data_IF_329071504518
#
_entry.id   IF_329071504518
#
_cell.length_a   1.000
_cell.length_b   1.000
_cell.length_c   1.000
_cell.angle_alpha   90.00
_cell.angle_beta   90.00
_cell.angle_gamma   90.00
#
_symmetry.space_group_name_H-M   'P 1'
#
loop_
_entity.id
_entity.type
_entity.pdbx_description
1 polymer ?
#
# COMPACT_ATOMS: atom_id res chain seq x y z
N UNK A 1 19.13 19.98 45.92
CA UNK A 1 18.31 20.05 44.49
C UNK A 1 16.27 19.74 45.33
N UNK A 2 15.40 20.85 45.30
CA UNK A 2 14.21 20.02 45.41
C UNK A 2 13.55 19.12 45.12
N UNK A 3 13.38 17.87 45.50
CA UNK A 3 12.76 17.42 44.30
C UNK A 3 10.93 17.49 44.14
N UNK A 4 11.14 17.83 42.65
CA UNK A 4 9.50 18.38 42.52
C UNK A 4 8.59 16.95 42.66
N UNK A 5 7.70 17.21 43.98
CA UNK A 5 6.86 16.29 44.44
C UNK A 5 6.04 15.41 43.19
N UNK A 6 6.11 15.86 42.08
CA UNK A 6 5.48 15.12 41.52
C UNK A 6 6.17 15.37 39.82
N UNK A 7 5.80 14.47 39.02
CA UNK A 7 6.82 13.98 38.04
C UNK A 7 6.27 14.91 36.66
N UNK A 8 5.97 16.54 37.13
CA UNK A 8 5.78 16.67 35.69
C UNK A 8 5.74 16.68 33.96
N UNK A 9 7.12 16.23 33.72
CA UNK A 9 7.22 15.78 32.43
C UNK A 9 6.41 14.91 32.06
N UNK A 10 6.39 13.45 32.70
CA UNK A 10 5.61 12.43 32.28
C UNK A 10 4.28 12.89 32.94
N UNK A 11 3.53 13.63 33.11
CA UNK A 11 2.01 14.26 33.27
C UNK A 11 1.63 14.74 32.29
N UNK A 12 2.71 15.52 31.55
CA UNK A 12 2.55 16.34 30.35
C UNK A 12 2.69 15.96 29.67
N UNK A 13 3.61 14.85 29.10
CA UNK A 13 3.83 13.93 27.96
C UNK A 13 2.02 13.18 27.69
N UNK A 14 2.18 12.84 28.58
CA UNK A 14 0.60 12.04 28.93
C UNK A 14 -0.34 12.73 28.17
N UNK A 15 -0.58 13.80 28.80
CA UNK A 15 -1.62 14.69 28.69
C UNK A 15 -1.42 15.63 27.51
N UNK A 16 -0.15 15.78 26.59
CA UNK A 16 -0.08 15.97 25.35
C UNK A 16 -0.42 14.68 24.67
N UNK A 17 -0.23 13.67 24.50
CA UNK A 17 -0.63 12.46 23.92
C UNK A 17 -1.93 12.16 23.99
N UNK A 18 -2.81 12.87 24.76
CA UNK A 18 -4.35 12.30 25.07
C UNK A 18 -4.77 11.98 26.03
N UNK A 19 -4.36 11.99 27.16
CA UNK A 19 -4.87 11.70 28.11
C UNK A 19 -5.70 12.64 29.12
N UNK A 20 -6.97 12.51 29.33
CA UNK A 20 -7.61 13.31 30.39
C UNK A 20 -7.08 13.81 31.65
N UNK A 21 -7.09 15.09 32.66
CA UNK A 21 -6.47 15.62 33.29
C UNK A 21 -7.15 14.64 34.74
N UNK A 22 -8.19 14.07 34.73
CA UNK A 22 -8.93 13.35 35.68
C UNK A 22 -8.25 12.12 36.09
N UNK A 23 -7.88 11.80 34.52
CA UNK A 23 -7.19 9.95 34.59
C UNK A 23 -5.49 10.32 35.13
N UNK A 24 -5.09 11.70 34.91
CA UNK A 24 -3.58 12.19 35.24
C UNK A 24 -3.89 12.41 36.79
N UNK A 25 -4.85 12.55 37.20
CA UNK A 25 -5.17 12.88 38.61
C UNK A 25 -5.06 11.86 39.50
N UNK A 26 -6.04 11.12 38.50
CA UNK A 26 -6.16 9.24 39.77
C UNK A 26 -4.61 8.39 39.43
N UNK A 27 -3.87 8.46 38.06
CA UNK A 27 -2.82 7.96 37.86
C UNK A 27 -1.43 8.55 39.03
N UNK A 28 -1.29 9.60 39.45
CA UNK A 28 -0.39 10.46 39.82
C UNK A 28 -0.62 11.31 41.13
N UNK A 29 -1.89 11.18 42.10
CA UNK A 29 -2.03 11.46 42.80
C UNK A 29 -2.03 13.40 42.50
N UNK A 30 -2.00 13.97 41.75
CA UNK A 30 -2.13 15.34 41.54
C UNK A 30 -3.36 15.75 41.12
N UNK A 31 -3.62 16.78 41.91
CA UNK A 31 -5.06 17.40 42.08
C UNK A 31 -5.12 18.07 40.58
N UNK A 32 -6.49 17.34 40.02
CA UNK A 32 -7.03 18.10 39.12
C UNK A 32 -6.67 19.58 38.49
N UNK A 33 -7.33 20.18 39.59
CA UNK A 33 -6.89 21.97 39.40
C UNK A 33 -5.76 22.45 39.37
N UNK A 34 -4.65 21.52 40.38
CA UNK A 34 -2.72 21.82 39.97
C UNK A 34 -2.62 21.30 38.37
N UNK A 35 -3.19 20.66 38.22
CA UNK A 35 -2.82 20.06 36.36
C UNK A 35 -3.12 21.15 35.31
N UNK A 36 -4.42 21.54 35.87
CA UNK A 36 -4.72 22.90 34.99
C UNK A 36 -4.41 24.05 35.18
N UNK A 37 -3.83 25.00 35.99
CA UNK A 37 -3.46 26.03 36.38
C UNK A 37 -2.02 25.72 35.95
N UNK A 38 -1.82 24.62 35.56
CA UNK A 38 -0.39 24.54 35.06
C UNK A 38 -0.34 24.34 33.79
N UNK A 39 -0.89 23.22 33.00
CA UNK A 39 -1.74 23.48 31.92
C UNK A 39 -1.66 24.42 31.10
N UNK A 40 -2.51 25.59 31.69
CA UNK A 40 -2.88 26.93 31.15
C UNK A 40 -1.36 27.55 31.03
N UNK A 41 -0.81 27.20 32.25
CA UNK A 41 0.29 28.58 32.53
C UNK A 41 1.43 28.30 31.67
N UNK A 42 1.88 27.22 30.88
CA UNK A 42 2.50 26.48 30.14
C UNK A 42 2.13 26.17 28.97
N UNK A 43 0.89 26.76 28.62
CA UNK A 43 0.75 26.21 27.38
C UNK A 43 0.13 25.00 27.02
N UNK A 44 0.00 23.96 27.47
CA UNK A 44 -0.15 22.65 27.03
C UNK A 44 -1.26 22.50 26.36
N UNK A 45 -0.92 21.67 24.77
CA UNK A 45 -1.97 21.16 24.44
C UNK A 45 -1.86 19.85 23.65
N UNK A 46 -3.33 19.15 23.57
CA UNK A 46 -3.24 17.97 23.61
C UNK A 46 -2.90 17.53 21.47
N UNK A 47 -2.14 16.94 21.45
CA UNK A 47 -2.02 16.73 19.83
C UNK A 47 -2.15 15.21 19.60
N UNK A 48 -3.52 14.54 19.82
CA UNK A 48 -3.82 13.81 19.49
C UNK A 48 -3.59 12.94 18.39
N UNK A 49 -3.73 13.47 17.21
CA UNK A 49 -3.38 12.94 15.88
C UNK A 49 -1.84 12.55 15.58
N UNK A 50 -1.12 13.51 15.96
CA UNK A 50 0.06 13.83 15.49
C UNK A 50 0.60 12.52 16.88
N UNK A 51 0.37 12.44 17.89
CA UNK A 51 1.10 11.61 18.93
C UNK A 51 0.61 10.18 18.81
N UNK A 52 -0.46 9.85 17.75
CA UNK A 52 -1.34 8.21 17.26
C UNK A 52 -0.21 8.06 15.79
N UNK A 53 0.23 8.94 14.88
CA UNK A 53 0.79 8.63 13.78
C UNK A 53 1.66 8.60 14.32
N UNK A 54 3.02 9.38 15.14
CA UNK A 54 4.59 9.36 15.83
C UNK A 54 4.79 7.77 16.30
N UNK A 55 3.77 7.09 17.12
CA UNK A 55 3.33 5.91 17.61
C UNK A 55 3.35 4.48 16.79
N UNK A 56 2.07 4.93 15.85
CA UNK A 56 1.82 4.05 14.46
C UNK A 56 3.47 4.06 13.50
N UNK A 57 3.59 4.96 13.64
CA UNK A 57 4.95 4.82 12.79
C UNK A 57 6.45 4.11 13.23
N UNK A 58 6.50 4.26 14.75
CA UNK A 58 7.55 3.49 15.37
C UNK A 58 6.87 2.67 15.22
N UNK A 59 5.92 2.13 15.33
CA UNK A 59 5.59 0.53 15.28
C UNK A 59 5.94 -0.14 14.10
N UNK A 60 5.46 0.62 12.93
CA UNK A 60 5.62 0.24 11.67
C UNK A 60 7.04 0.03 11.60
N UNK A 61 7.92 0.90 11.80
CA UNK A 61 9.29 1.01 11.57
C UNK A 61 10.24 0.28 12.62
N UNK A 62 9.47 -0.27 13.87
CA UNK A 62 9.95 -1.44 14.82
C UNK A 62 9.93 -2.23 14.64
N UNK A 63 9.00 -2.92 13.46
CA UNK A 63 8.95 -4.28 12.80
C UNK A 63 9.31 -4.26 11.42
N UNK A 64 9.42 -3.45 11.05
CA UNK A 64 10.18 -3.12 9.67
C UNK A 64 11.82 -3.92 9.85
N UNK A 65 12.43 -2.92 11.39
CA UNK A 65 13.68 -2.89 11.29
C UNK A 65 14.21 -4.85 12.66
N UNK A 66 13.12 -5.57 12.55
CA UNK A 66 13.34 -6.86 13.27
C UNK A 66 12.76 -7.76 12.32
N UNK A 67 12.63 -7.56 10.84
CA UNK A 67 13.08 -8.77 10.10
C UNK A 67 14.36 -8.46 8.94
N UNK A 68 14.96 -9.89 9.29
CA UNK A 68 16.39 -9.97 8.57
C UNK A 68 16.33 -9.69 7.34
N UNK A 69 17.45 -8.55 6.99
CA UNK A 69 16.94 -8.03 5.65
C UNK A 69 16.92 -8.79 4.66
N UNK A 70 17.85 -10.09 4.39
CA UNK A 70 18.00 -11.42 3.58
C UNK A 70 16.58 -11.89 3.44
N UNK A 71 15.61 -12.15 4.63
CA UNK A 71 14.11 -12.92 4.83
C UNK A 71 13.61 -11.46 3.85
N UNK A 72 13.30 -10.18 4.38
CA UNK A 72 12.80 -9.31 3.73
C UNK A 72 12.86 -9.38 2.40
N UNK A 73 13.99 -9.54 1.81
CA UNK A 73 14.36 -9.53 -0.10
C UNK A 73 13.76 -10.81 -0.62
N UNK A 74 13.75 -12.02 0.12
CA UNK A 74 13.35 -13.06 -0.26
C UNK A 74 11.91 -12.95 0.23
N UNK A 75 11.25 -12.51 0.65
CA UNK A 75 10.00 -12.27 0.82
C UNK A 75 9.28 -11.27 -0.37
N UNK A 76 9.97 -10.13 -0.58
CA UNK A 76 10.22 -9.14 -1.59
C UNK A 76 9.76 -9.90 -2.80
N UNK A 77 11.18 -10.63 -3.30
CA UNK A 77 11.28 -11.88 -4.72
C UNK A 77 9.97 -11.95 -4.86
N UNK A 78 9.81 -13.14 -3.40
CA UNK A 78 8.50 -14.25 -3.75
C UNK A 78 6.99 -13.49 -4.20
N UNK A 79 7.04 -12.93 -3.60
CA UNK A 79 5.73 -11.90 -3.85
C UNK A 79 5.68 -11.17 -5.40
N UNK A 80 6.67 -10.68 -6.09
CA UNK A 80 7.10 -10.45 -7.19
C UNK A 80 7.12 -11.47 -8.20
N UNK A 81 7.60 -13.08 -8.02
CA UNK A 81 7.52 -14.08 -8.63
C UNK A 81 6.38 -14.37 -8.80
N UNK A 82 5.19 -14.32 -7.97
CA UNK A 82 3.84 -14.72 -7.84
C UNK A 82 2.81 -13.28 -8.93
N UNK A 83 3.03 -11.77 -8.61
CA UNK A 83 2.63 -11.59 -9.62
C UNK A 83 3.52 -11.59 -10.93
N UNK A 84 4.31 -12.06 -11.18
CA UNK A 84 4.89 -12.33 -12.52
C UNK A 84 4.10 -13.27 -13.19
N UNK A 85 3.92 -14.10 -12.05
CA UNK A 85 2.72 -15.42 -12.71
C UNK A 85 1.63 -15.41 -13.48
N UNK A 86 0.82 -14.26 -12.28
CA UNK A 86 -0.53 -13.62 -12.49
C UNK A 86 -0.32 -12.86 -13.98
N UNK A 87 0.46 -12.62 -14.63
CA UNK A 87 0.82 -11.49 -15.54
C UNK A 87 0.97 -12.49 -16.78
N UNK A 88 1.93 -13.19 -17.01
CA UNK A 88 2.06 -14.43 -17.58
C UNK A 88 0.90 -14.94 -17.88
N UNK A 89 0.11 -15.70 -17.04
CA UNK A 89 -1.26 -16.44 -17.19
C UNK A 89 -2.33 -15.19 -18.12
N UNK A 90 -2.20 -13.73 -17.79
CA UNK A 90 -3.08 -13.41 -18.12
C UNK A 90 -2.63 -12.60 -19.58
N UNK A 91 -1.48 -12.92 -20.10
CA UNK A 91 -1.37 -12.95 -21.69
C UNK A 91 -1.84 -13.97 -22.40
N UNK A 92 -1.03 -15.57 -21.85
CA UNK A 92 -1.73 -17.03 -22.39
C UNK A 92 -2.93 -17.01 -22.51
N UNK A 93 -3.98 -16.04 -21.52
CA UNK A 93 -5.32 -16.38 -21.93
C UNK A 93 -5.87 -15.69 -22.74
N UNK A 94 -5.09 -14.62 -23.51
CA UNK A 94 -5.59 -14.10 -24.49
C UNK A 94 -5.65 -14.33 -25.70
N UNK A 95 -4.71 -15.35 -26.01
CA UNK A 95 -4.38 -16.27 -26.99
C UNK A 95 -4.99 -17.54 -26.85
N UNK A 96 -5.72 -18.35 -26.24
CA UNK A 96 -6.98 -19.19 -26.17
C UNK A 96 -8.24 -17.71 -26.76
N UNK A 97 -8.41 -16.61 -26.41
CA UNK A 97 -9.50 -15.52 -27.14
C UNK A 97 -9.28 -15.19 -28.40
N UNK A 98 -7.57 -14.98 -28.88
CA UNK A 98 -7.24 -14.74 -30.20
C UNK A 98 -7.82 -16.23 -31.25
N UNK A 99 -7.86 -17.45 -30.51
CA UNK A 99 -8.06 -18.62 -31.51
C UNK A 99 -9.40 -18.50 -31.62
N UNK A 100 -10.24 -18.44 -30.30
CA UNK A 100 -11.47 -18.30 -30.86
C UNK A 100 -12.14 -17.45 -31.62
N UNK A 101 -11.56 -16.40 -31.72
CA UNK A 101 -11.77 -14.96 -32.50
C UNK A 101 -11.56 -15.73 -34.50
N UNK A 102 -10.23 -16.06 -34.32
CA UNK A 102 -9.77 -16.96 -35.57
C UNK A 102 -10.62 -17.63 -36.15
N UNK A 103 -11.06 -18.72 -34.95
CA UNK A 103 -11.97 -19.77 -35.59
C UNK A 103 -13.21 -19.55 -35.53
N UNK A 104 -13.97 -18.32 -35.37
CA UNK A 104 -14.79 -17.92 -35.32
C UNK A 104 -14.73 -17.11 -36.47
N UNK A 105 -14.38 -16.27 -37.08
CA UNK A 105 -14.37 -15.32 -38.37
C UNK A 105 -13.53 -16.86 -39.67
N UNK A 106 -12.68 -17.34 -39.74
CA UNK A 106 -12.45 -18.03 -40.45
C UNK A 106 -13.97 -19.50 -41.08
N UNK A 107 -14.53 -20.04 -39.87
CA UNK A 107 -15.65 -20.94 -39.92
C UNK A 107 -17.23 -19.63 -40.42
N UNK A 108 -16.81 -18.58 -40.37
CA UNK A 108 -18.52 -17.44 -40.27
C UNK A 108 -18.84 -18.04 -39.44
N UNK A 109 -18.67 -18.52 -38.45
CA UNK A 109 -19.67 -19.15 -37.35
C UNK A 109 -19.88 -17.83 -36.23
N UNK A 110 -21.06 -17.14 -36.36
CA UNK A 110 -21.74 -16.17 -35.91
C UNK A 110 -21.73 -16.45 -34.31
N UNK A 111 -22.19 -18.04 -33.45
CA UNK A 111 -22.41 -18.54 -32.39
C UNK A 111 -21.12 -18.65 -31.57
N UNK A 112 -19.76 -18.64 -32.21
CA UNK A 112 -19.02 -19.35 -32.23
C UNK A 112 -18.20 -17.44 -31.70
N UNK A 113 -18.19 -16.32 -32.29
CA UNK A 113 -18.18 -15.07 -32.56
C UNK A 113 -18.58 -14.42 -31.69
N UNK A 114 -19.77 -14.42 -30.95
CA UNK A 114 -20.66 -14.45 -29.21
C UNK A 114 -19.47 -15.29 -28.46
N UNK A 115 -19.75 -16.52 -28.51
CA UNK A 115 -18.97 -16.91 -27.59
C UNK A 115 -17.63 -16.67 -27.47
N UNK A 116 -16.38 -15.93 -28.53
CA UNK A 116 -15.18 -15.33 -28.23
C UNK A 116 -15.03 -13.77 -27.66
N UNK A 117 -16.44 -13.05 -28.13
CA UNK A 117 -16.68 -11.82 -27.29
C UNK A 117 -17.07 -11.77 -25.88
N UNK A 118 -17.86 -12.85 -25.38
CA UNK A 118 -18.50 -13.23 -23.94
C UNK A 118 -17.02 -13.65 -23.46
N UNK A 119 -16.13 -14.36 -23.45
CA UNK A 119 -14.86 -15.05 -23.03
C UNK A 119 -14.16 -13.43 -23.03
N UNK A 120 -13.83 -12.70 -23.93
CA UNK A 120 -12.97 -12.04 -23.51
C UNK A 120 -13.78 -10.86 -22.30
N UNK A 121 -14.83 -10.41 -22.16
CA UNK A 121 -15.25 -9.67 -21.19
C UNK A 121 -15.18 -10.14 -20.00
N UNK A 122 -15.44 -12.12 -19.89
CA UNK A 122 -15.05 -12.63 -18.58
C UNK A 122 -13.57 -12.39 -17.86
N UNK A 123 -13.02 -12.61 -18.90
CA UNK A 123 -11.27 -12.54 -18.90
C UNK A 123 -10.74 -10.75 -18.23
N UNK A 124 -11.61 -9.93 -19.20
CA UNK A 124 -11.07 -8.72 -18.78
C UNK A 124 -11.77 -8.12 -17.33
N UNK A 125 -12.94 -8.77 -16.79
CA UNK A 125 -13.48 -8.82 -15.82
C UNK A 125 -12.78 -9.57 -14.21
N UNK A 126 -12.15 -10.79 -14.52
CA UNK A 126 -11.29 -11.71 -14.03
C UNK A 126 -9.96 -11.15 -13.75
N UNK A 127 -9.39 -10.70 -14.48
CA UNK A 127 -8.15 -9.65 -14.79
C UNK A 127 -8.33 -8.98 -14.04
N UNK A 128 -9.34 -8.23 -13.99
CA UNK A 128 -9.01 -6.66 -13.64
C UNK A 128 -9.25 -7.13 -11.99
N UNK A 129 -10.41 -7.90 -11.82
CA UNK A 129 -10.48 -8.23 -9.95
C UNK A 129 -8.53 -8.78 -9.42
N UNK A 130 -8.24 -9.56 -10.17
CA UNK A 130 -6.75 -10.24 -9.87
C UNK A 130 -5.61 -9.20 -10.08
N UNK A 131 -5.80 -8.18 -10.75
CA UNK A 131 -4.50 -7.27 -10.63
C UNK A 131 -5.08 -6.01 -9.67
N UNK A 132 -6.62 -5.85 -9.11
CA UNK A 132 -6.55 -4.96 -7.74
C UNK A 132 -6.05 -6.29 -6.73
N UNK A 133 -6.37 -7.36 -6.57
CA UNK A 133 -6.14 -8.17 -5.47
C UNK A 133 -4.62 -8.35 -5.25
N UNK A 134 -3.92 -8.08 -6.34
CA UNK A 134 -2.51 -8.37 -5.93
C UNK A 134 -1.92 -6.52 -6.25
N UNK A 135 -2.57 -6.08 -6.42
CA UNK A 135 -1.58 -4.32 -6.61
C UNK A 135 -1.14 -3.99 -8.14
N UNK A 136 -1.75 -4.54 -8.86
CA UNK A 136 -0.86 -4.62 -10.03
C UNK A 136 -1.40 -3.55 -10.58
N UNK A 137 -0.47 -2.27 -10.87
CA UNK A 137 -1.14 -1.38 -11.17
C UNK A 137 -0.83 -0.97 -12.71
N UNK A 138 -1.94 -0.01 -13.75
CA UNK A 138 -1.66 -0.07 -15.25
C UNK A 138 -0.63 0.85 -14.81
N UNK A 139 0.32 0.71 -15.73
CA UNK A 139 1.00 1.86 -16.23
C UNK A 139 0.37 2.89 -17.14
N UNK A 140 -0.47 3.54 -16.97
CA UNK A 140 -0.94 4.67 -17.92
C UNK A 140 0.33 4.95 -18.88
N UNK A 141 0.13 5.01 -20.03
CA UNK A 141 1.35 5.25 -20.95
C UNK A 141 1.57 7.02 -20.47
N UNK A 142 3.13 7.00 -20.04
CA UNK A 142 3.37 7.87 -19.60
C UNK A 142 3.08 8.68 -20.84
N UNK A 143 2.53 10.11 -20.35
CA UNK A 143 2.37 10.87 -21.71
C UNK A 143 3.82 11.67 -22.47
N UNK A 144 4.91 11.10 -22.10
CA UNK A 144 5.97 11.85 -22.51
C UNK A 144 7.34 11.55 -22.97
N UNK A 145 6.84 11.63 -24.39
CA UNK A 145 7.42 11.91 -25.45
C UNK A 145 9.06 10.79 -25.41
N UNK A 146 9.04 9.82 -25.39
CA UNK A 146 10.24 9.21 -25.09
C UNK A 146 10.51 8.17 -26.72
N UNK A 147 10.71 8.62 -27.60
CA UNK A 147 10.67 7.49 -29.15
C UNK A 147 11.35 6.37 -28.63
N UNK A 148 10.92 5.49 -28.49
CA UNK A 148 11.33 3.77 -28.71
C UNK A 148 11.90 4.16 -30.60
N UNK A 149 13.08 4.31 -30.72
CA UNK A 149 13.71 4.37 -31.87
C UNK A 149 14.38 2.67 -32.27
N UNK A 150 13.46 2.32 -32.88
CA UNK A 150 13.49 0.54 -33.19
C UNK A 150 14.38 0.49 -34.52
N UNK A 151 16.10 0.72 -34.14
CA UNK A 151 17.02 1.00 -35.32
C UNK A 151 16.72 -0.78 -36.01
N UNK A 152 15.81 -1.25 -37.08
CA UNK A 152 16.20 -2.20 -37.68
C UNK A 152 17.48 -2.09 -38.41
N UNK A 153 18.57 -2.92 -37.47
CA UNK A 153 19.51 -3.18 -38.34
C UNK A 153 19.64 -4.34 -40.09
N UNK A 154 18.92 -4.07 -40.75
CA UNK A 154 18.71 -5.13 -41.79
C UNK A 154 20.29 -5.91 -42.15
N UNK A 155 20.53 -7.37 -42.02
CA UNK A 155 21.85 -7.87 -42.73
C UNK A 155 21.35 -8.56 -43.44
N UNK A 156 21.82 -7.72 -44.68
CA UNK A 156 22.06 -8.14 -45.94
C UNK A 156 22.69 -9.81 -46.01
N UNK A 157 22.35 -10.44 -46.28
CA UNK A 157 22.87 -12.11 -46.44
C UNK A 157 23.90 -11.53 -48.05
N UNK A 158 25.35 -11.93 -48.05
CA UNK A 158 25.82 -12.15 -49.46
C UNK A 158 25.99 -13.86 -49.43
#
# INVERSE_FOLDING_TARGET
MRKQRYDWETIRAEYEAGSSMGKLSDKYGVDKAAISRRAKKEAWAQDVTGAVDRAVDAKVNGIVNTVDPEKKAAAIASAADEKVAVIIRHREEWETQRELVTTAIEKNDFDKAKLAKITAETLKIRQEAERKAWGIRDVDAQPDGGALTVRILRVSGE
#
